data_IF_996036952770
#
_entry.id   IF_996036952770
#
_cell.length_a   1.000
_cell.length_b   1.000
_cell.length_c   1.000
_cell.angle_alpha   90.00
_cell.angle_beta   90.00
_cell.angle_gamma   90.00
#
_symmetry.space_group_name_H-M   'P 1'
#
loop_
_entity.id
_entity.type
_entity.pdbx_description
1 polymer ?
#
# COMPACT_ATOMS: atom_id res chain seq x y z
N UNK A 1 20.28 12.51 -21.69
CA UNK A 1 19.40 13.78 -21.48
C UNK A 1 19.31 14.33 -20.24
N UNK A 2 19.21 15.50 -19.37
CA UNK A 2 19.29 15.95 -18.30
C UNK A 2 18.11 15.64 -17.71
N UNK A 3 17.88 15.06 -16.79
CA UNK A 3 16.40 15.24 -16.33
C UNK A 3 16.08 16.66 -15.39
N UNK A 4 14.77 16.50 -15.05
CA UNK A 4 14.19 17.83 -13.88
C UNK A 4 14.86 17.37 -12.80
N UNK A 5 15.40 18.27 -11.82
CA UNK A 5 15.71 17.83 -10.70
C UNK A 5 14.63 17.13 -9.60
N UNK A 6 14.18 16.41 -9.53
CA UNK A 6 13.05 15.85 -8.76
C UNK A 6 12.94 14.40 -8.93
N UNK A 7 13.08 13.92 -7.83
CA UNK A 7 13.17 12.56 -7.96
C UNK A 7 13.12 11.09 -6.67
N UNK A 8 12.58 10.42 -6.24
CA UNK A 8 12.36 9.54 -5.34
C UNK A 8 13.41 8.76 -5.20
N UNK A 9 14.40 7.98 -3.82
CA UNK A 9 14.82 7.04 -3.52
C UNK A 9 14.17 6.04 -2.66
N UNK A 10 14.21 5.09 -3.58
CA UNK A 10 13.54 4.21 -2.47
C UNK A 10 14.82 2.91 -1.95
N UNK A 11 14.69 2.65 -0.24
CA UNK A 11 15.24 2.44 0.33
C UNK A 11 14.89 0.51 -0.05
N UNK A 12 14.97 -0.38 -0.88
CA UNK A 12 14.94 -1.75 -0.91
C UNK A 12 15.68 -2.15 -0.12
N UNK A 13 16.72 -2.15 0.71
CA UNK A 13 16.62 -2.36 2.14
C UNK A 13 15.95 -2.43 3.35
N UNK A 14 15.16 -1.14 3.63
CA UNK A 14 14.63 -1.14 4.35
C UNK A 14 13.14 -1.51 3.77
N UNK A 15 12.38 -1.64 2.76
CA UNK A 15 11.41 -2.97 2.39
C UNK A 15 11.49 -4.17 3.03
N UNK A 16 13.04 -4.54 2.31
CA UNK A 16 13.25 -5.82 3.08
C UNK A 16 13.38 -6.18 4.75
N UNK A 17 13.64 -5.33 5.43
CA UNK A 17 14.00 -5.22 6.70
C UNK A 17 12.29 -5.13 7.24
N UNK A 18 11.15 -4.38 7.17
CA UNK A 18 9.95 -4.10 7.52
C UNK A 18 9.45 -5.45 6.69
N UNK A 19 9.66 -6.28 5.91
CA UNK A 19 8.99 -7.38 5.29
C UNK A 19 9.02 -9.16 6.79
N UNK A 20 10.72 -8.43 6.48
CA UNK A 20 11.12 -9.40 8.03
C UNK A 20 10.67 -8.94 8.96
N UNK A 21 10.66 -7.71 9.80
CA UNK A 21 9.79 -7.48 10.83
C UNK A 21 8.06 -7.91 11.43
N UNK A 22 7.38 -8.15 9.67
CA UNK A 22 6.27 -8.38 9.84
C UNK A 22 6.02 -9.91 9.61
N UNK A 23 6.87 -10.39 9.13
CA UNK A 23 6.99 -11.85 9.62
C UNK A 23 6.65 -12.28 10.93
N UNK A 24 7.95 -11.98 11.79
CA UNK A 24 8.29 -12.11 13.30
C UNK A 24 7.03 -11.72 13.96
N UNK A 25 6.39 -10.84 13.93
CA UNK A 25 5.18 -10.24 14.07
C UNK A 25 3.82 -11.15 14.08
N UNK A 26 4.17 -11.82 12.87
CA UNK A 26 2.82 -12.51 12.42
C UNK A 26 3.23 -14.00 12.94
N UNK A 27 4.32 -14.41 13.27
CA UNK A 27 5.32 -15.62 13.51
C UNK A 27 4.31 -16.29 15.07
N UNK A 28 4.42 -15.68 16.38
CA UNK A 28 3.80 -15.78 17.32
C UNK A 28 4.23 -17.24 18.17
N UNK A 29 4.72 -16.94 19.11
CA UNK A 29 5.34 -18.13 20.28
C UNK A 29 4.02 -19.46 20.03
N UNK A 30 2.87 -19.54 19.87
CA UNK A 30 1.89 -20.92 19.68
C UNK A 30 1.17 -20.86 18.47
N UNK A 31 1.34 -21.44 17.72
CA UNK A 31 0.37 -22.19 16.60
C UNK A 31 0.70 -22.04 15.37
N UNK A 32 0.23 -22.33 13.82
CA UNK A 32 0.80 -22.20 13.03
C UNK A 32 1.15 -20.69 12.62
N UNK A 33 2.30 -20.68 11.56
CA UNK A 33 2.78 -19.20 11.23
C UNK A 33 1.62 -18.83 10.12
N UNK A 34 1.35 -17.35 10.30
CA UNK A 34 0.39 -16.93 9.33
C UNK A 34 1.14 -16.17 8.20
N UNK A 35 1.23 -16.85 7.30
CA UNK A 35 2.14 -16.56 5.41
C UNK A 35 1.63 -14.57 5.37
N UNK A 36 2.62 -14.68 4.87
CA UNK A 36 2.64 -12.91 4.72
C UNK A 36 2.06 -12.79 3.17
N UNK A 37 1.01 -11.81 2.45
CA UNK A 37 1.07 -11.64 1.29
C UNK A 37 1.48 -10.27 1.12
N UNK A 38 2.18 -9.51 0.56
CA UNK A 38 3.21 -8.27 0.07
C UNK A 38 2.18 -7.70 -0.73
N UNK A 39 1.64 -6.91 0.02
CA UNK A 39 0.86 -5.99 -0.64
C UNK A 39 1.67 -4.89 -1.80
N UNK A 40 1.31 -5.13 -2.98
CA UNK A 40 2.23 -4.08 -3.86
C UNK A 40 1.47 -3.26 -4.79
N UNK A 41 0.28 -3.43 -4.53
CA UNK A 41 -0.75 -2.25 -5.44
C UNK A 41 -0.19 -0.96 -5.78
N UNK A 42 -1.20 -0.52 -6.65
CA UNK A 42 -0.79 1.41 -7.23
C UNK A 42 0.38 1.71 -6.94
N UNK A 43 1.43 1.13 -7.96
CA UNK A 43 2.92 0.93 -8.21
C UNK A 43 3.58 0.93 -6.63
N UNK A 44 3.43 -0.24 -6.08
CA UNK A 44 3.72 -0.41 -4.40
C UNK A 44 3.57 0.87 -3.95
N UNK A 45 2.39 1.08 -3.53
CA UNK A 45 2.04 2.68 -3.01
C UNK A 45 2.56 3.95 -3.58
N UNK A 46 3.22 3.89 -4.52
CA UNK A 46 3.84 4.89 -5.42
C UNK A 46 5.28 4.76 -4.76
N UNK A 47 5.69 4.11 -4.41
CA UNK A 47 7.10 3.57 -4.52
C UNK A 47 7.99 3.27 -5.43
N UNK A 48 7.17 2.42 -6.60
CA UNK A 48 7.95 1.97 -7.72
C UNK A 48 7.51 0.13 -7.76
N UNK A 49 6.58 -0.26 -8.59
CA UNK A 49 6.59 -2.01 -8.37
C UNK A 49 7.88 -2.68 -8.96
N UNK A 50 8.51 -1.75 -9.55
CA UNK A 50 9.91 -2.91 -10.52
C UNK A 50 10.88 -2.77 -9.61
N UNK A 51 10.65 -1.92 -7.81
CA UNK A 51 11.69 -2.23 -7.01
C UNK A 51 11.02 -2.97 -5.90
N UNK A 52 10.30 -2.65 -5.30
CA UNK A 52 9.39 -3.11 -4.36
C UNK A 52 9.22 -4.51 -4.65
N UNK A 53 8.61 -5.01 -5.46
CA UNK A 53 8.64 -6.55 -5.88
C UNK A 53 9.67 -7.41 -5.98
N UNK A 54 10.94 -7.22 -6.14
CA UNK A 54 11.69 -8.05 -6.20
C UNK A 54 11.93 -7.76 -4.84
N UNK A 55 11.76 -6.76 -4.04
CA UNK A 55 12.90 -6.96 -2.93
C UNK A 55 11.70 -7.49 -2.25
N UNK A 56 10.13 -7.68 -1.93
CA UNK A 56 9.98 -8.75 -1.52
C UNK A 56 9.69 -10.02 -1.51
N UNK A 57 10.33 -10.26 -2.95
CA UNK A 57 10.73 -11.62 -2.87
C UNK A 57 12.01 -12.03 -2.22
N UNK A 58 12.46 -11.45 -2.71
CA UNK A 58 13.67 -11.54 -2.02
C UNK A 58 14.06 -11.36 -0.04
N UNK A 59 13.19 -10.89 0.23
CA UNK A 59 12.96 -11.05 1.46
C UNK A 59 12.49 -12.26 2.21
N UNK A 60 11.41 -12.78 1.34
CA UNK A 60 10.98 -14.26 1.89
C UNK A 60 9.32 -14.33 1.55
N UNK A 61 9.20 -13.42 0.50
CA UNK A 61 7.62 -13.05 0.20
C UNK A 61 7.20 -14.13 -1.17
N UNK A 62 6.42 -15.20 -0.67
CA UNK A 62 6.32 -16.21 -1.81
C UNK A 62 4.91 -15.76 -1.95
N UNK A 63 4.19 -14.47 -1.77
CA UNK A 63 2.41 -13.93 -2.26
C UNK A 63 2.59 -12.47 -2.30
N UNK A 64 2.67 -12.20 -3.22
CA UNK A 64 2.09 -10.60 -3.83
C UNK A 64 0.60 -10.72 -4.10
N UNK A 65 0.29 -9.21 -3.32
CA UNK A 65 -1.18 -8.40 -3.72
C UNK A 65 -1.23 -7.43 -4.85
N UNK A 66 -1.53 -7.64 -5.46
CA UNK A 66 -1.98 -6.76 -6.55
C UNK A 66 -3.59 -5.96 -6.65
N UNK A 67 -3.58 -4.81 -7.08
CA UNK A 67 -5.34 -4.65 -7.07
C UNK A 67 -6.12 -5.29 -8.31
N UNK A 68 -5.43 -4.49 -9.57
CA UNK A 68 -5.85 -4.93 -11.12
C UNK A 68 -5.25 -6.20 -12.00
N UNK A 69 -5.52 -6.59 -12.78
CA UNK A 69 -5.00 -8.14 -13.62
C UNK A 69 -3.50 -7.25 -13.95
N UNK A 70 -3.92 -5.88 -14.44
CA UNK A 70 -2.91 -5.64 -14.99
C UNK A 70 -1.65 -5.04 -14.26
N UNK A 71 -1.33 -4.87 -12.79
CA UNK A 71 -0.84 -4.80 -12.17
C UNK A 71 -0.23 -6.21 -11.52
N UNK A 72 -1.12 -7.33 -11.85
CA UNK A 72 -0.71 -8.52 -11.22
C UNK A 72 -0.15 -9.37 -12.94
N UNK A 73 0.02 -8.59 -14.01
CA UNK A 73 0.53 -9.35 -15.07
C UNK A 73 2.14 -8.41 -14.99
N UNK A 74 2.00 -7.21 -14.86
CA UNK A 74 3.29 -5.76 -14.57
C UNK A 74 4.17 -6.72 -13.38
N UNK A 75 3.75 -7.16 -12.42
CA UNK A 75 4.43 -7.93 -11.30
C UNK A 75 4.78 -9.36 -11.40
N UNK A 76 4.23 -10.07 -12.45
CA UNK A 76 4.52 -11.32 -12.83
C UNK A 76 5.63 -11.41 -13.52
N UNK A 77 5.89 -10.17 -14.67
CA UNK A 77 6.79 -10.19 -15.47
C UNK A 77 8.02 -9.65 -14.92
N UNK A 78 7.73 -8.98 -13.76
CA UNK A 78 8.78 -8.06 -12.83
C UNK A 78 9.27 -9.35 -11.89
N UNK A 79 8.76 -10.22 -12.03
CA UNK A 79 9.22 -11.80 -11.07
C UNK A 79 10.13 -12.69 -12.00
N UNK A 80 9.12 -13.00 -12.96
CA UNK A 80 10.44 -13.67 -13.89
C UNK A 80 11.37 -12.99 -14.28
N UNK A 81 11.78 -11.61 -14.88
CA UNK A 81 12.86 -10.89 -14.80
C UNK A 81 13.78 -11.08 -13.92
N UNK A 82 13.17 -10.76 -12.84
CA UNK A 82 14.53 -10.91 -11.27
C UNK A 82 14.72 -12.50 -10.81
N UNK A 83 14.43 -13.62 -11.69
CA UNK A 83 14.33 -14.68 -11.36
C UNK A 83 13.72 -15.62 -10.44
N UNK A 84 12.39 -14.67 -10.45
CA UNK A 84 11.39 -15.47 -9.04
C UNK A 84 9.96 -15.71 -9.97
N UNK A 85 9.81 -16.62 -11.09
CA UNK A 85 8.83 -16.89 -12.18
C UNK A 85 7.66 -17.46 -11.48
N UNK A 86 7.88 -18.16 -10.73
CA UNK A 86 6.44 -19.39 -9.19
C UNK A 86 6.34 -18.61 -8.33
N UNK A 87 6.31 -17.41 -8.27
CA UNK A 87 6.20 -16.41 -7.11
C UNK A 87 4.44 -16.24 -7.24
N UNK A 88 3.59 -16.52 -6.15
CA UNK A 88 2.19 -16.45 -6.62
C UNK A 88 1.86 -15.05 -5.98
N UNK A 89 1.00 -14.56 -7.15
CA UNK A 89 0.32 -12.87 -7.29
C UNK A 89 -1.17 -13.04 -6.98
N UNK A 90 -1.81 -13.14 -5.73
CA UNK A 90 -3.37 -12.27 -6.14
C UNK A 90 -3.57 -10.89 -6.57
N UNK A 91 -4.68 -11.17 -7.25
CA UNK A 91 -5.30 -9.54 -7.70
C UNK A 91 -6.69 -9.68 -6.69
N UNK A 92 -6.95 -9.26 -5.99
CA UNK A 92 -7.38 -8.78 -4.57
C UNK A 92 -8.65 -7.52 -4.88
N UNK A 93 -8.78 -6.90 -6.17
CA UNK A 93 -9.58 -6.27 -6.89
C UNK A 93 -10.43 -6.62 -7.92
N UNK A 94 -10.43 -8.11 -7.97
CA UNK A 94 -11.42 -8.32 -8.71
C UNK A 94 -10.85 -8.63 -10.14
N UNK A 95 -11.48 -9.28 -10.93
CA UNK A 95 -11.42 -9.51 -12.64
C UNK A 95 -12.75 -8.67 -13.32
N UNK A 96 -12.33 -7.73 -14.12
CA UNK A 96 -13.46 -7.25 -15.16
C UNK A 96 -13.78 -8.06 -16.31
N UNK A 97 -14.84 -7.67 -17.38
CA UNK A 97 -14.92 -8.72 -18.67
C UNK A 97 -13.95 -8.25 -19.66
N UNK A 98 -13.33 -9.60 -20.07
CA UNK A 98 -12.60 -9.70 -20.97
C UNK A 98 -10.57 -9.51 -20.57
N UNK A 99 -11.17 -9.86 -19.00
CA UNK A 99 -9.68 -9.77 -18.45
C UNK A 99 -8.97 -11.30 -17.98
N UNK A 100 -10.24 -12.53 -18.11
CA UNK A 100 -9.94 -13.99 -17.64
C UNK A 100 -8.59 -14.28 -18.42
N UNK A 101 -8.82 -14.27 -20.12
CA UNK A 101 -7.51 -14.81 -20.35
C UNK A 101 -6.10 -14.38 -19.90
N UNK A 102 -6.09 -12.88 -19.35
CA UNK A 102 -4.94 -12.50 -18.66
C UNK A 102 -4.49 -13.09 -17.58
N UNK A 103 -5.91 -13.50 -16.47
CA UNK A 103 -5.48 -13.90 -15.61
C UNK A 103 -4.76 -15.57 -15.61
N UNK A 104 -5.50 -16.06 -16.73
CA UNK A 104 -4.84 -17.49 -16.91
C UNK A 104 -3.70 -17.81 -17.13
N UNK A 105 -3.33 -16.56 -18.58
CA UNK A 105 -2.02 -16.64 -19.18
C UNK A 105 -1.01 -16.27 -18.07
N UNK A 106 -1.27 -15.59 -17.33
CA UNK A 106 -0.28 -14.71 -16.32
C UNK A 106 0.25 -15.30 -15.11
N UNK A 107 -0.85 -16.52 -15.12
CA UNK A 107 -1.07 -17.37 -13.99
C UNK A 107 -1.05 -16.57 -12.62
N UNK A 108 -2.07 -15.99 -12.74
CA UNK A 108 -3.19 -15.21 -11.78
C UNK A 108 -3.99 -15.58 -10.80
N UNK A 109 -4.02 -15.65 -9.16
CA UNK A 109 -4.95 -16.39 -8.76
C UNK A 109 -5.58 -15.32 -8.38
N UNK A 110 -6.77 -15.06 -8.81
CA UNK A 110 -8.06 -13.91 -8.65
C UNK A 110 -8.83 -13.87 -7.57
N UNK A 111 -9.37 -12.74 -6.77
CA UNK A 111 -10.60 -12.49 -5.91
C UNK A 111 -11.83 -12.43 -6.12
N UNK A 112 -12.48 -13.11 -6.38
CA UNK A 112 -13.94 -12.52 -6.66
C UNK A 112 -15.42 -12.77 -6.29
N UNK A 113 -15.72 -11.74 -5.76
CA UNK A 113 -17.47 -11.47 -5.20
C UNK A 113 -18.83 -11.55 -5.70
N UNK A 114 -18.47 -11.38 -7.11
CA UNK A 114 -19.19 -11.41 -8.02
C UNK A 114 -19.77 -12.39 -9.39
N UNK A 115 -20.85 -13.05 -9.43
CA UNK A 115 -20.95 -14.43 -10.52
C UNK A 115 -20.46 -14.04 -11.10
N UNK A 116 -21.15 -12.84 -12.24
CA UNK A 116 -20.06 -12.57 -13.68
C UNK A 116 -18.42 -12.44 -13.59
N UNK A 117 -17.85 -12.32 -12.55
CA UNK A 117 -16.16 -12.42 -12.24
C UNK A 117 -16.43 -13.70 -12.77
N UNK A 118 -16.77 -15.01 -12.02
CA UNK A 118 -17.09 -16.35 -12.26
C UNK A 118 -17.02 -16.72 -13.53
N UNK A 119 -17.99 -16.13 -13.81
CA UNK A 119 -18.48 -16.48 -15.54
C UNK A 119 -17.36 -16.52 -15.98
N UNK A 120 -16.72 -15.28 -16.18
CA UNK A 120 -15.56 -14.61 -16.93
C UNK A 120 -14.22 -15.73 -16.97
N UNK A 121 -13.84 -16.09 -15.63
CA UNK A 121 -12.89 -16.82 -15.13
C UNK A 121 -13.35 -18.15 -15.52
N UNK A 122 -14.23 -18.68 -15.91
CA UNK A 122 -14.92 -20.52 -15.80
C UNK A 122 -14.63 -20.34 -17.53
N UNK A 123 -15.19 -19.28 -18.55
CA UNK A 123 -14.92 -19.05 -19.93
C UNK A 123 -13.72 -19.19 -20.22
N UNK A 124 -12.51 -18.32 -19.65
CA UNK A 124 -11.24 -17.79 -20.31
C UNK A 124 -10.52 -19.46 -19.73
N UNK A 125 -10.86 -20.51 -18.39
CA UNK A 125 -9.98 -21.35 -18.01
C UNK A 125 -10.30 -22.69 -19.20
N UNK A 126 -11.82 -22.78 -19.36
CA UNK A 126 -12.21 -23.82 -20.76
C UNK A 126 -11.33 -23.11 -22.07
N UNK A 127 -11.36 -21.81 -22.50
CA UNK A 127 -10.61 -21.48 -23.61
C UNK A 127 -9.21 -22.21 -23.53
N UNK A 128 -8.29 -21.76 -22.40
CA UNK A 128 -7.04 -22.24 -22.56
C UNK A 128 -6.74 -23.14 -21.97
N UNK A 129 -7.98 -24.38 -21.69
CA UNK A 129 -7.44 -25.89 -21.38
C UNK A 129 -7.73 -26.66 -22.64
N UNK A 130 -6.82 -27.63 -23.13
CA UNK A 130 -6.76 -28.85 -23.85
C UNK A 130 -6.47 -29.88 -22.61
N UNK A 131 -6.11 -29.58 -21.06
CA UNK A 131 -5.78 -30.37 -20.20
C UNK A 131 -6.29 -29.39 -18.90
N UNK A 132 -6.85 -30.74 -17.78
CA UNK A 132 -7.68 -30.45 -16.91
C UNK A 132 -7.60 -29.86 -16.32
N UNK A 133 -6.63 -29.06 -15.80
CA UNK A 133 -6.16 -28.00 -14.88
C UNK A 133 -7.16 -26.83 -14.55
N UNK A 134 -7.64 -26.43 -13.34
CA UNK A 134 -8.35 -26.05 -12.65
C UNK A 134 -7.61 -24.73 -12.31
N UNK A 135 -8.47 -23.63 -12.43
CA UNK A 135 -7.95 -22.27 -11.98
C UNK A 135 -8.40 -21.52 -10.60
N UNK A 136 -7.16 -20.97 -9.45
CA UNK A 136 -7.57 -21.08 -8.61
C UNK A 136 -8.12 -20.01 -8.55
N UNK A 137 -9.16 -19.86 -7.54
CA UNK A 137 -9.81 -18.59 -6.90
C UNK A 137 -9.76 -18.42 -5.12
N UNK A 138 -10.06 -17.21 -5.36
CA UNK A 138 -10.15 -16.88 -3.41
C UNK A 138 -11.76 -15.97 -3.30
N UNK A 139 -12.67 -16.49 -2.54
CA UNK A 139 -14.13 -15.87 -2.41
C UNK A 139 -13.61 -14.83 -1.20
N UNK A 140 -14.25 -13.78 -1.84
CA UNK A 140 -14.55 -12.49 -0.81
C UNK A 140 -15.85 -12.22 -0.10
N UNK A 141 -15.75 -12.43 0.99
CA UNK A 141 -16.82 -12.76 2.24
C UNK A 141 -17.20 -11.08 2.70
N UNK A 142 -18.34 -10.67 2.72
CA UNK A 142 -18.35 -9.32 3.41
C UNK A 142 -18.76 -9.37 4.56
N UNK A 143 -18.30 -9.30 5.78
CA UNK A 143 -18.19 -9.49 7.02
C UNK A 143 -18.35 -8.20 7.88
N UNK A 144 -18.74 -7.38 7.42
CA UNK A 144 -19.08 -6.28 7.62
C UNK A 144 -18.29 -5.13 7.12
N UNK A 145 -17.53 -4.74 6.27
CA UNK A 145 -16.92 -3.36 5.58
C UNK A 145 -17.81 -2.72 4.69
N UNK A 146 -19.10 -3.77 3.71
CA UNK A 146 -20.16 -2.96 2.68
C UNK A 146 -19.29 -2.59 1.89
N UNK A 147 -18.13 -2.99 0.78
CA UNK A 147 -17.62 -2.35 0.12
C UNK A 147 -17.23 -3.27 -1.20
N UNK A 148 -16.66 -4.30 -0.92
CA UNK A 148 -17.15 -6.02 -1.72
C UNK A 148 -17.38 -7.00 -1.05
N UNK A 149 -17.58 -8.09 -1.52
CA UNK A 149 -17.53 -9.73 -0.98
C UNK A 149 -19.07 -9.75 -0.49
N UNK A 150 -19.01 -11.38 -1.10
CA UNK A 150 -20.27 -12.24 -0.94
C UNK A 150 -20.85 -11.96 0.71
N UNK A 151 -22.02 -11.39 1.02
CA UNK A 151 -23.07 -11.62 2.22
C UNK A 151 -23.67 -13.53 2.24
N UNK A 152 -23.51 -13.25 3.82
CA UNK A 152 -23.57 -14.74 3.98
C UNK A 152 -25.31 -15.36 3.17
N UNK A 153 -26.10 -14.61 3.01
CA UNK A 153 -27.08 -14.75 2.61
C UNK A 153 -26.94 -15.23 1.01
N UNK A 154 -26.38 -14.89 0.27
CA UNK A 154 -25.80 -14.93 -1.22
C UNK A 154 -25.24 -16.25 -1.44
N UNK A 155 -24.42 -16.82 -0.19
CA UNK A 155 -22.46 -17.71 -0.06
C UNK A 155 -23.15 -18.98 -0.91
N UNK A 156 -24.20 -19.33 -0.14
CA UNK A 156 -24.62 -20.87 -0.77
C UNK A 156 -24.60 -20.93 -2.39
N UNK A 157 -25.14 -19.86 -3.38
CA UNK A 157 -25.35 -19.41 -4.62
C UNK A 157 -24.05 -19.70 -5.51
N UNK A 158 -22.96 -18.72 -4.96
CA UNK A 158 -21.35 -19.03 -4.98
C UNK A 158 -20.78 -20.31 -4.88
N UNK A 159 -21.06 -21.16 -3.57
CA UNK A 159 -20.16 -22.30 -3.28
C UNK A 159 -21.17 -23.41 -4.53
N UNK A 160 -22.01 -23.35 -5.04
CA UNK A 160 -22.55 -23.86 -6.01
C UNK A 160 -21.54 -24.29 -7.17
N UNK A 161 -21.28 -22.94 -7.66
CA UNK A 161 -20.20 -22.94 -8.99
C UNK A 161 -19.00 -23.51 -8.78
N UNK A 162 -18.66 -24.31 -7.50
CA UNK A 162 -17.05 -25.18 -7.28
C UNK A 162 -17.22 -26.35 -7.07
N UNK A 163 -18.61 -27.04 -7.76
CA UNK A 163 -18.80 -28.54 -7.98
C UNK A 163 -17.57 -28.99 -9.07
N UNK A 164 -18.12 -30.46 -8.91
CA UNK A 164 -17.13 -31.68 -9.36
C UNK A 164 -16.65 -30.91 -11.22
N UNK A 165 -17.54 -30.23 -11.77
CA UNK A 165 -17.23 -30.06 -12.97
C UNK A 165 -16.85 -28.83 -13.56
N UNK A 166 -16.35 -27.96 -12.30
CA UNK A 166 -15.97 -26.71 -12.48
C UNK A 166 -14.55 -26.42 -12.60
N UNK A 167 -14.37 -25.57 -13.41
CA UNK A 167 -12.85 -25.21 -13.92
C UNK A 167 -12.60 -24.07 -13.19
N UNK A 168 -13.13 -23.89 -11.81
CA UNK A 168 -12.50 -22.99 -10.59
C UNK A 168 -12.42 -23.58 -9.67
N UNK A 169 -11.41 -23.58 -8.93
CA UNK A 169 -11.43 -24.55 -7.65
C UNK A 169 -10.91 -22.92 -6.78
N UNK A 170 -11.69 -23.15 -5.44
CA UNK A 170 -11.86 -22.48 -4.42
C UNK A 170 -10.72 -22.79 -3.64
N UNK A 171 -9.70 -21.98 -3.68
CA UNK A 171 -8.41 -22.15 -2.96
C UNK A 171 -8.48 -21.01 -1.65
N UNK A 172 -8.99 -19.82 -1.24
CA UNK A 172 -9.03 -19.38 0.05
C UNK A 172 -9.98 -18.25 -0.30
N UNK A 173 -10.34 -18.06 0.96
CA UNK A 173 -11.51 -17.23 1.70
C UNK A 173 -11.05 -16.00 2.37
N UNK A 174 -11.26 -14.88 1.67
CA UNK A 174 -10.70 -13.49 2.24
C UNK A 174 -11.88 -12.10 2.88
N UNK A 175 -12.31 -12.01 3.88
CA UNK A 175 -12.35 -10.60 4.38
C UNK A 175 -11.36 -9.80 4.37
N UNK A 176 -12.21 -8.34 4.76
CA UNK A 176 -11.26 -7.13 5.22
C UNK A 176 -12.02 -6.63 6.39
N UNK A 177 -10.88 -6.20 7.24
CA UNK A 177 -11.43 -5.62 8.52
C UNK A 177 -11.35 -3.78 8.66
N UNK A 178 -12.95 -3.38 8.63
CA UNK A 178 -12.96 -1.89 7.97
C UNK A 178 -12.74 -1.03 9.78
N UNK A 179 -12.03 -1.63 10.75
CA UNK A 179 -11.69 -1.12 12.00
C UNK A 179 -11.02 -1.71 12.61
N UNK A 180 -9.53 -2.46 11.99
CA UNK A 180 -8.48 -3.17 12.98
C UNK A 180 -7.46 -2.52 14.03
N UNK A 181 -7.27 -1.15 13.20
CA UNK A 181 -6.85 0.11 14.48
C UNK A 181 -7.53 0.14 15.24
N UNK A 182 -8.70 0.02 15.59
CA UNK A 182 -9.59 0.08 16.91
C UNK A 182 -8.86 -0.80 18.11
N UNK A 183 -8.39 -0.29 19.23
CA UNK A 183 -7.48 -0.83 20.40
C UNK A 183 -8.49 -1.75 20.83
N UNK A 184 -9.97 -1.40 20.95
CA UNK A 184 -10.71 -1.92 21.71
C UNK A 184 -11.07 -3.25 21.03
N UNK A 185 -10.80 -3.84 19.67
CA UNK A 185 -11.29 -4.58 19.37
C UNK A 185 -12.27 -4.89 18.76
N UNK A 186 -13.59 -4.23 19.24
CA UNK A 186 -15.20 -4.97 19.07
C UNK A 186 -15.23 -5.27 17.88
N UNK A 187 -15.56 -4.20 17.03
CA UNK A 187 -16.09 -4.21 15.59
C UNK A 187 -15.07 -5.27 14.87
N UNK A 188 -13.56 -5.58 15.33
CA UNK A 188 -12.81 -6.80 15.11
C UNK A 188 -13.52 -8.45 15.44
N UNK A 189 -13.86 -8.43 16.67
CA UNK A 189 -14.58 -9.70 17.12
C UNK A 189 -15.79 -10.02 16.32
N UNK A 190 -16.53 -8.64 16.00
CA UNK A 190 -18.07 -8.74 15.31
C UNK A 190 -17.88 -9.43 14.25
N UNK A 191 -16.76 -8.92 13.22
CA UNK A 191 -16.24 -9.31 11.66
C UNK A 191 -15.72 -10.79 11.88
N UNK A 192 -15.14 -11.15 12.81
CA UNK A 192 -14.85 -12.85 13.04
C UNK A 192 -16.04 -13.34 13.03
N UNK A 193 -16.46 -13.42 13.86
CA UNK A 193 -17.85 -14.28 14.45
C UNK A 193 -18.74 -14.29 13.44
N UNK A 194 -19.06 -13.34 11.87
CA UNK A 194 -19.62 -13.22 11.26
C UNK A 194 -18.74 -13.94 10.18
N UNK A 195 -17.61 -14.26 10.01
CA UNK A 195 -16.96 -15.02 9.12
C UNK A 195 -16.63 -16.43 9.64
N UNK A 196 -16.85 -16.38 10.88
CA UNK A 196 -16.97 -17.95 11.61
C UNK A 196 -17.94 -18.87 11.08
N UNK A 197 -19.09 -17.89 11.02
CA UNK A 197 -20.56 -18.31 10.22
C UNK A 197 -20.13 -19.03 9.01
N UNK A 198 -20.00 -17.98 8.29
CA UNK A 198 -19.70 -17.95 6.52
C UNK A 198 -18.67 -19.26 6.44
N UNK A 199 -17.45 -19.32 6.94
CA UNK A 199 -16.54 -20.55 7.27
C UNK A 199 -17.17 -21.53 7.14
N UNK A 200 -18.23 -21.82 8.21
CA UNK A 200 -18.74 -23.02 8.71
C UNK A 200 -19.92 -23.26 7.02
N UNK A 201 -20.36 -22.57 6.79
CA UNK A 201 -21.41 -22.74 5.47
C UNK A 201 -20.46 -23.33 4.34
N UNK A 202 -19.36 -22.83 3.91
CA UNK A 202 -18.27 -23.27 3.18
C UNK A 202 -18.03 -24.85 3.45
N UNK A 203 -17.39 -24.84 5.14
CA UNK A 203 -17.30 -26.04 5.48
C UNK A 203 -18.05 -27.76 5.24
N UNK A 204 -19.79 -27.40 5.61
CA UNK A 204 -21.09 -28.01 5.23
C UNK A 204 -21.11 -28.21 3.96
N UNK A 205 -20.84 -27.05 2.73
CA UNK A 205 -20.83 -27.41 1.28
C UNK A 205 -20.45 -28.57 1.20
N UNK A 206 -18.88 -29.27 1.95
CA UNK A 206 -18.19 -30.16 1.39
C UNK A 206 -17.09 -29.29 0.81
N UNK A 207 -17.02 -28.04 0.66
CA UNK A 207 -15.73 -27.54 -0.24
C UNK A 207 -14.02 -27.40 1.24
N UNK A 208 -13.11 -27.31 1.07
CA UNK A 208 -11.87 -27.97 1.62
C UNK A 208 -10.89 -26.37 0.98
N UNK A 209 -10.91 -25.05 0.95
CA UNK A 209 -10.42 -24.40 1.06
C UNK A 209 -9.15 -24.37 1.62
N UNK A 210 -7.82 -24.04 0.99
CA UNK A 210 -6.74 -24.04 1.46
C UNK A 210 -6.03 -22.95 2.64
N UNK A 211 -6.80 -21.29 1.98
CA UNK A 211 -6.17 -20.15 2.80
C UNK A 211 -7.72 -19.59 3.49
N UNK A 212 -7.28 -19.09 4.33
CA UNK A 212 -7.59 -18.07 5.55
C UNK A 212 -7.63 -16.67 5.40
N UNK A 213 -7.63 -15.83 5.03
CA UNK A 213 -7.08 -14.83 5.19
C UNK A 213 -7.82 -13.31 5.35
N UNK A 214 -7.56 -12.64 6.47
CA UNK A 214 -7.64 -11.39 6.55
C UNK A 214 -6.22 -10.29 7.47
N UNK A 215 -6.76 -8.93 7.43
CA UNK A 215 -5.31 -8.48 8.11
C UNK A 215 -4.95 -7.72 7.63
N UNK A 216 -4.96 -6.32 7.39
CA UNK A 216 -3.81 -5.33 6.46
C UNK A 216 -3.07 -5.17 7.77
N UNK A 217 -2.08 -3.83 7.74
CA UNK A 217 -1.16 -3.74 8.62
C UNK A 217 -1.53 -3.39 9.90
N UNK A 218 -2.75 -2.64 9.97
CA UNK A 218 -3.39 -2.43 11.89
C UNK A 218 -3.30 -3.75 12.48
N UNK A 219 -3.76 -4.85 11.49
CA UNK A 219 -4.22 -5.83 12.06
C UNK A 219 -3.16 -6.85 12.32
N UNK A 220 -1.90 -6.68 11.68
CA UNK A 220 -0.61 -7.16 11.92
C UNK A 220 0.00 -6.77 12.84
N UNK A 221 -0.08 -5.35 13.06
CA UNK A 221 0.92 -4.91 14.03
C UNK A 221 -0.07 -4.86 15.48
N UNK A 222 -1.24 -4.90 15.88
CA UNK A 222 -2.06 -5.02 16.58
C UNK A 222 -2.40 -6.27 17.18
N UNK A 223 -1.91 -7.53 16.65
CA UNK A 223 -1.80 -8.76 16.51
C UNK A 223 -3.33 -9.93 17.28
N UNK A 224 -4.15 -8.92 18.07
CA UNK A 224 -5.12 -9.78 18.63
C UNK A 224 -5.97 -10.55 17.20
N UNK A 225 -6.17 -9.19 15.98
CA UNK A 225 -7.17 -10.22 15.07
C UNK A 225 -5.82 -11.33 14.06
N UNK A 226 -5.07 -11.72 14.40
CA UNK A 226 -3.54 -12.50 13.96
C UNK A 226 -4.08 -13.86 14.41
N UNK A 227 -4.41 -13.71 15.99
CA UNK A 227 -4.47 -14.56 16.91
C UNK A 227 -5.79 -15.56 16.95
N UNK A 228 -6.69 -14.54 16.68
CA UNK A 228 -7.96 -14.73 16.52
C UNK A 228 -8.38 -15.69 15.32
N UNK A 229 -7.44 -15.23 13.89
CA UNK A 229 -7.79 -15.65 12.81
C UNK A 229 -6.58 -17.00 12.97
N UNK A 230 -5.54 -17.17 13.43
CA UNK A 230 -4.77 -18.45 13.94
C UNK A 230 -6.04 -19.80 14.43
N UNK A 231 -6.70 -19.59 15.72
CA UNK A 231 -7.16 -20.36 16.26
C UNK A 231 -8.98 -20.83 15.21
N UNK A 232 -9.15 -19.98 14.10
CA UNK A 232 -10.20 -20.51 13.73
C UNK A 232 -9.64 -21.13 12.42
N UNK A 233 -8.32 -20.70 12.12
CA UNK A 233 -7.29 -21.90 10.95
C UNK A 233 -7.31 -22.88 11.44
N UNK A 234 -7.16 -23.05 12.84
CA UNK A 234 -6.55 -24.12 13.47
C UNK A 234 -8.15 -25.31 13.68
N UNK A 235 -9.15 -24.09 13.71
CA UNK A 235 -9.94 -25.45 14.01
C UNK A 235 -10.65 -26.03 12.65
N UNK A 236 -10.26 -25.36 11.56
CA UNK A 236 -11.18 -26.37 10.44
C UNK A 236 -9.65 -26.28 9.22
N UNK A 237 -8.77 -26.63 9.92
CA UNK A 237 -7.77 -27.05 9.39
C UNK A 237 -7.27 -26.30 8.16
N UNK A 238 -7.34 -25.20 7.89
CA UNK A 238 -6.92 -24.06 6.64
C UNK A 238 -5.81 -23.32 7.33
N UNK A 239 -4.94 -23.04 6.13
CA UNK A 239 -3.69 -22.50 6.57
C UNK A 239 -4.30 -20.60 6.48
N UNK A 240 -3.66 -20.00 7.75
CA UNK A 240 -3.36 -18.63 7.80
C UNK A 240 -2.76 -17.45 6.89
N UNK A 241 -3.49 -16.26 6.22
CA UNK A 241 -2.92 -15.04 5.46
C UNK A 241 -3.04 -14.22 6.10
N UNK A 242 -1.85 -12.99 6.51
CA UNK A 242 -2.05 -11.87 6.18
C UNK A 242 -2.01 -10.56 5.30
N UNK A 243 -2.33 -9.72 5.07
CA UNK A 243 -2.25 -8.62 3.71
C UNK A 243 -1.52 -7.42 4.38
N UNK A 244 -0.71 -7.61 4.72
CA UNK A 244 0.41 -5.92 5.15
C UNK A 244 0.64 -4.91 3.92
N UNK A 245 -0.43 -3.90 3.71
CA UNK A 245 0.52 -3.05 2.69
C UNK A 245 1.57 -1.64 3.22
N UNK A 246 0.59 -0.67 4.43
CA UNK A 246 1.41 0.65 4.80
C UNK A 246 2.57 0.11 4.89
N UNK A 247 2.65 -1.46 6.71
CA UNK A 247 3.62 -1.10 7.46
C UNK A 247 5.09 -1.61 6.31
N UNK A 248 4.85 -2.56 5.39
CA UNK A 248 6.25 -2.73 4.21
C UNK A 248 6.90 -1.58 3.66
N UNK A 249 6.05 -0.56 3.92
CA UNK A 249 6.85 0.80 3.38
C UNK A 249 7.28 1.31 4.67
N UNK A 250 6.78 1.39 5.57
CA UNK A 250 7.48 1.56 6.73
C UNK A 250 6.67 3.22 8.02
N UNK A 251 5.59 2.36 7.16
CA UNK A 251 4.69 3.26 8.06
C UNK A 251 3.42 2.25 8.60
N UNK A 252 3.20 3.04 9.80
CA UNK A 252 2.34 2.06 10.89
C UNK A 252 0.86 3.32 10.59
N UNK A 253 -0.41 2.44 10.32
CA UNK A 253 -1.96 3.12 10.94
C UNK A 253 -1.73 3.76 12.48
N UNK A 254 -2.37 4.75 12.74
CA UNK A 254 -2.76 5.24 13.98
C UNK A 254 -3.84 4.42 14.50
N UNK A 255 -3.06 4.10 15.93
CA UNK A 255 -4.36 3.28 16.87
C UNK A 255 -5.12 4.29 17.38
N UNK A 256 -6.54 3.93 17.40
CA UNK A 256 -7.61 4.74 18.64
C UNK A 256 -8.44 3.53 19.54
N UNK A 257 -8.47 4.68 20.76
CA UNK A 257 -8.56 5.49 21.02
C UNK A 257 -6.82 5.86 21.37
N UNK A 258 -5.93 4.89 22.04
CA UNK A 258 -4.70 4.50 22.37
C UNK A 258 -3.89 3.36 21.60
N UNK A 259 -2.94 3.65 21.53
CA UNK A 259 -1.81 2.63 20.90
C UNK A 259 -1.25 1.89 21.63
N UNK A 260 -1.63 0.66 21.66
CA UNK A 260 -0.96 -0.29 22.47
C UNK A 260 0.50 -0.49 22.10
N UNK A 261 1.28 -0.59 23.79
CA UNK A 261 2.99 -0.30 23.90
C UNK A 261 3.27 -1.75 22.55
N UNK A 262 2.60 -2.43 22.72
CA UNK A 262 3.23 -4.12 21.56
C UNK A 262 3.34 -3.07 20.27
N UNK A 263 2.75 -2.36 19.59
CA UNK A 263 2.30 -1.69 18.40
C UNK A 263 3.30 -0.46 18.11
N UNK A 264 3.38 0.65 19.43
CA UNK A 264 5.01 0.99 19.26
C UNK A 264 6.29 0.58 19.68
N UNK A 265 6.39 -0.67 19.90
CA UNK A 265 7.68 -1.35 20.04
C UNK A 265 7.77 -2.30 18.47
N UNK A 266 6.92 -2.53 17.32
CA UNK A 266 6.88 -2.99 16.13
C UNK A 266 7.35 -1.95 15.09
N UNK A 267 6.17 -0.46 15.32
CA UNK A 267 6.18 0.60 14.60
C UNK A 267 7.86 1.17 14.91
N UNK A 268 8.19 1.12 15.84
CA UNK A 268 9.92 1.57 16.57
C UNK A 268 11.15 1.18 15.43
N UNK A 269 10.14 -0.41 15.09
CA UNK A 269 11.02 -0.98 14.04
C UNK A 269 11.33 -1.25 12.70
N UNK A 270 9.79 -0.67 11.97
CA UNK A 270 9.84 -0.15 10.71
C UNK A 270 10.58 1.07 10.58
N UNK A 271 11.40 0.96 8.73
CA UNK A 271 12.21 1.86 8.47
C UNK A 271 11.53 2.32 7.25
N UNK A 272 11.54 3.52 7.04
CA UNK A 272 10.63 4.69 6.17
C UNK A 272 11.32 4.03 4.77
N UNK A 273 10.72 3.97 3.64
CA UNK A 273 11.42 3.36 2.38
C UNK A 273 11.71 4.49 1.39
N UNK A 274 10.75 5.08 1.35
CA UNK A 274 10.87 6.24 0.25
C UNK A 274 10.98 7.28 1.13
N UNK A 275 12.26 8.34 0.28
CA UNK A 275 12.52 10.09 0.38
C UNK A 275 12.28 10.48 -1.03
N UNK A 276 11.46 12.00 -0.59
CA UNK A 276 11.41 12.57 -1.97
C UNK A 276 12.06 13.88 -2.12
N UNK A 277 12.92 13.75 -2.91
CA UNK A 277 14.03 15.10 -2.93
C UNK A 277 13.79 15.83 -4.11
N UNK A 278 14.05 17.48 -4.78
CA UNK A 278 14.23 18.17 -5.17
C UNK A 278 15.74 19.11 -5.13
N UNK A 279 15.62 20.26 -6.09
CA UNK A 279 16.83 20.94 -5.86
C UNK A 279 16.06 22.49 -5.87
N UNK A 280 17.01 23.19 -5.55
CA UNK A 280 16.62 25.16 -5.32
C UNK A 280 17.18 24.98 -7.13
N UNK A 281 16.61 26.02 -7.80
CA UNK A 281 16.79 26.19 -9.10
C UNK A 281 17.17 27.81 -9.35
N UNK A 282 16.64 28.60 -7.91
CA UNK A 282 17.24 29.77 -7.84
C UNK A 282 17.17 30.74 -6.55
N UNK A 283 17.88 31.18 -5.99
CA UNK A 283 17.49 32.07 -4.88
C UNK A 283 17.65 33.66 -5.06
N UNK A 284 16.45 34.34 -4.88
CA UNK A 284 16.11 35.58 -5.02
C UNK A 284 15.48 36.21 -3.89
N UNK A 285 16.32 37.53 -3.80
CA UNK A 285 15.50 38.53 -2.27
C UNK A 285 14.60 39.15 -3.16
N UNK A 286 13.18 39.92 -1.81
CA UNK A 286 12.33 40.78 -2.03
C UNK A 286 12.21 41.52 -1.29
N UNK A 287 11.37 42.56 -1.40
CA UNK A 287 11.25 43.69 -0.19
C UNK A 287 9.90 43.38 0.86
N UNK A 288 10.19 44.08 1.53
CA UNK A 288 8.58 44.12 2.86
C UNK A 288 7.54 44.39 1.48
N UNK A 289 6.34 44.10 1.69
CA UNK A 289 5.15 44.24 1.12
C UNK A 289 5.24 43.37 -0.41
N UNK A 290 5.93 43.11 -0.89
CA UNK A 290 6.35 42.27 -2.09
C UNK A 290 5.10 40.69 -1.80
N UNK A 291 4.28 40.61 -3.15
CA UNK A 291 2.85 39.83 -3.02
C UNK A 291 3.71 38.46 -3.46
N UNK A 292 3.69 36.97 -3.14
CA UNK A 292 4.47 35.37 -3.69
C UNK A 292 3.05 34.95 -4.33
N UNK A 293 3.61 34.47 -5.65
CA UNK A 293 2.60 33.09 -5.98
C UNK A 293 1.21 33.77 -6.41
N UNK A 294 0.76 33.12 -6.85
CA UNK A 294 -0.29 33.51 -7.45
C UNK A 294 -1.78 33.82 -6.71
N UNK A 295 -2.54 34.65 -7.17
CA UNK A 295 -3.08 35.53 -6.09
C UNK A 295 -2.70 36.27 -5.09
N UNK A 296 -1.19 36.73 -4.77
CA UNK A 296 -0.45 36.64 -3.83
C UNK A 296 -0.71 36.24 -2.11
N UNK A 297 -1.33 35.24 -2.21
CA UNK A 297 -1.82 34.81 -0.94
C UNK A 297 -0.88 34.93 0.36
N UNK A 298 0.37 35.08 0.19
CA UNK A 298 1.36 35.79 0.92
C UNK A 298 2.50 37.29 0.51
N UNK A 299 2.10 37.70 1.53
CA UNK A 299 2.88 38.95 1.38
C UNK A 299 4.30 39.16 2.37
N UNK A 300 5.31 39.64 1.88
CA UNK A 300 6.14 39.65 2.45
C UNK A 300 6.47 41.12 3.54
N UNK A 301 6.75 40.47 5.37
CA UNK A 301 6.42 41.39 5.99
C UNK A 301 7.70 42.52 6.63
N UNK A 302 8.84 41.81 5.41
CA UNK A 302 10.20 42.42 6.19
C UNK A 302 10.92 41.68 4.46
N UNK A 303 12.25 42.32 4.49
CA UNK A 303 12.96 41.95 3.36
C UNK A 303 13.28 40.55 3.68
N UNK A 304 13.00 39.45 2.41
CA UNK A 304 13.02 37.85 2.13
C UNK A 304 13.86 37.83 1.63
N UNK A 305 14.36 36.22 1.48
CA UNK A 305 15.29 35.43 0.87
C UNK A 305 14.39 34.41 0.69
N UNK A 306 14.13 34.15 -0.80
CA UNK A 306 13.15 32.89 -1.27
C UNK A 306 13.95 32.18 -2.02
N UNK A 307 13.85 30.73 -2.27
CA UNK A 307 14.29 29.91 -2.87
C UNK A 307 13.00 29.08 -3.97
N UNK A 308 13.15 28.90 -5.31
CA UNK A 308 12.77 28.59 -6.16
C UNK A 308 12.82 27.13 -6.30
N UNK A 309 11.86 26.05 -6.13
CA UNK A 309 11.94 24.92 -6.36
C UNK A 309 11.47 23.93 -7.68
N UNK A 310 12.14 22.43 -8.25
CA UNK A 310 11.58 22.55 -9.68
C UNK A 310 10.43 21.64 -9.01
N UNK A 311 9.77 21.33 -8.59
CA UNK A 311 8.50 21.06 -7.73
C UNK A 311 7.09 21.48 -7.84
N UNK A 312 6.29 20.63 -8.13
CA UNK A 312 4.80 21.26 -7.81
C UNK A 312 3.38 20.10 -7.87
N UNK A 313 2.27 20.28 -8.11
CA UNK A 313 1.18 19.51 -7.99
C UNK A 313 1.05 18.73 -8.84
N UNK A 314 1.70 19.04 -10.37
CA UNK A 314 1.90 18.10 -11.30
C UNK A 314 3.14 16.73 -11.15
N UNK A 315 3.45 16.97 -9.82
CA UNK A 315 4.60 16.05 -9.70
C UNK A 315 3.85 15.01 -8.25
N UNK A 316 2.80 15.66 -8.05
CA UNK A 316 2.21 15.14 -6.41
C UNK A 316 2.29 15.73 -5.28
N UNK A 317 3.05 16.95 -5.37
CA UNK A 317 2.94 18.15 -4.17
C UNK A 317 1.52 18.85 -3.89
N UNK A 318 1.08 18.35 -3.06
CA UNK A 318 -0.42 18.76 -2.44
C UNK A 318 -0.42 20.45 -2.45
N UNK A 319 -1.39 20.92 -3.32
CA UNK A 319 -1.62 22.35 -3.45
C UNK A 319 -2.24 22.75 -2.11
N UNK A 320 -2.54 21.70 -1.44
CA UNK A 320 -3.20 22.35 0.00
C UNK A 320 -2.20 22.65 0.93
N UNK A 321 -0.79 22.10 0.37
CA UNK A 321 0.39 22.67 1.34
C UNK A 321 0.86 24.07 1.18
N UNK A 322 0.11 24.97 0.64
CA UNK A 322 0.47 26.28 0.50
C UNK A 322 0.02 26.82 1.40
N UNK A 323 1.56 27.73 1.81
CA UNK A 323 1.09 28.77 2.68
C UNK A 323 1.47 27.83 4.53
N UNK A 324 1.24 26.60 4.20
CA UNK A 324 2.12 25.16 5.33
C UNK A 324 2.24 24.22 5.96
N UNK A 325 3.07 24.08 4.49
CA UNK A 325 4.23 22.90 4.35
C UNK A 325 5.16 23.51 4.50
N UNK A 326 6.41 22.83 4.90
CA UNK A 326 7.65 22.92 4.95
C UNK A 326 8.42 22.26 3.94
N UNK A 327 9.52 22.44 3.45
CA UNK A 327 10.66 21.15 3.02
C UNK A 327 12.07 20.97 3.97
N UNK A 328 13.14 20.44 3.80
CA UNK A 328 14.34 20.53 4.32
C UNK A 328 15.32 21.01 3.33
N UNK A 329 16.22 21.97 3.96
CA UNK A 329 16.94 22.48 3.22
C UNK A 329 18.53 22.76 4.23
N UNK A 330 19.77 22.46 4.04
CA UNK A 330 21.05 22.09 4.46
C UNK A 330 20.41 21.63 5.93
N UNK A 331 19.76 20.90 6.43
CA UNK A 331 19.22 20.62 7.91
C UNK A 331 18.18 21.41 8.36
N UNK A 332 17.84 22.60 7.54
CA UNK A 332 16.61 23.24 8.55
C UNK A 332 15.26 22.88 7.53
N UNK A 333 14.18 23.50 8.55
CA UNK A 333 12.83 23.54 8.06
C UNK A 333 12.80 24.99 6.69
N UNK A 334 12.11 25.01 6.26
CA UNK A 334 11.96 25.87 5.01
C UNK A 334 10.54 25.82 4.72
N UNK A 335 9.96 26.86 5.39
CA UNK A 335 7.99 27.23 5.03
C UNK A 335 8.26 27.04 3.48
N UNK A 336 6.98 26.80 2.97
CA UNK A 336 6.37 26.97 1.79
C UNK A 336 5.43 28.51 1.89
N UNK A 337 6.02 29.09 1.23
CA UNK A 337 5.39 30.74 0.68
C UNK A 337 4.47 30.91 -0.34
N UNK A 338 3.42 31.17 -0.25
CA UNK A 338 2.38 31.22 -1.51
C UNK A 338 1.72 30.49 -2.04
N UNK A 339 0.92 30.30 -3.41
CA UNK A 339 0.50 28.94 -3.81
C UNK A 339 1.34 28.28 -4.37
N UNK A 340 1.28 26.90 -4.00
CA UNK A 340 2.28 25.91 -5.01
C UNK A 340 2.16 25.71 -6.43
N UNK A 341 2.85 26.07 -7.29
CA UNK A 341 2.39 25.97 -8.78
C UNK A 341 2.19 24.64 -9.92
N UNK A 342 1.85 24.86 -10.69
CA UNK A 342 1.78 23.03 -11.35
C UNK A 342 3.20 22.44 -11.30
N UNK A 343 4.45 23.20 -11.40
CA UNK A 343 5.83 22.56 -11.55
C UNK A 343 6.58 23.25 -10.87
N UNK A 344 6.46 24.64 -9.93
CA UNK A 344 7.42 24.73 -8.93
C UNK A 344 6.55 25.52 -7.93
N UNK A 345 7.91 25.30 -6.50
CA UNK A 345 7.34 25.74 -5.20
C UNK A 345 8.33 26.60 -4.76
N UNK A 346 7.70 27.88 -3.79
CA UNK A 346 8.28 29.05 -3.10
C UNK A 346 8.82 28.95 -1.75
N UNK A 347 9.38 28.72 -1.27
CA UNK A 347 9.99 28.59 0.04
C UNK A 347 10.93 29.61 0.75
N UNK A 348 10.89 30.36 1.54
CA UNK A 348 11.38 30.96 2.48
C UNK A 348 12.53 30.25 2.70
N UNK A 349 14.10 30.88 2.87
CA UNK A 349 15.19 30.49 2.84
C UNK A 349 15.99 32.04 3.74
N UNK A 350 14.87 32.66 4.51
CA UNK A 350 15.59 33.95 5.08
C UNK A 350 17.02 33.77 5.88
N UNK A 351 16.39 32.82 6.97
CA UNK A 351 17.22 32.06 7.96
C UNK A 351 18.00 31.01 7.67
N UNK A 352 17.76 30.72 6.63
CA UNK A 352 18.93 29.49 6.00
C UNK A 352 20.23 30.32 5.33
N UNK A 353 21.73 30.00 6.10
CA UNK A 353 22.65 30.69 5.21
C UNK A 353 23.31 29.76 4.48
N UNK A 354 23.54 30.51 3.17
CA UNK A 354 24.18 30.03 2.07
C UNK A 354 23.66 29.34 0.99
N UNK A 355 22.13 29.00 1.07
CA UNK A 355 21.44 28.64 -0.15
C UNK A 355 21.62 28.94 -1.17
N UNK A 356 22.04 28.31 -1.94
CA UNK A 356 22.36 28.42 -3.47
C UNK A 356 21.69 27.27 -4.67
N UNK A 357 21.45 28.02 -6.13
CA UNK A 357 20.97 26.64 -7.15
C UNK A 357 21.81 25.33 -6.97
N UNK A 358 21.39 24.08 -7.15
CA UNK A 358 21.60 23.19 -7.40
C UNK A 358 21.83 22.39 -6.06
N UNK A 359 21.21 23.14 -4.80
CA UNK A 359 21.37 22.67 -2.90
C UNK A 359 20.04 21.81 -3.19
N UNK A 360 20.29 20.35 -2.63
CA UNK A 360 19.18 19.13 -2.41
C UNK A 360 18.40 19.92 -1.07
N UNK A 361 16.99 19.53 -1.77
CA UNK A 361 16.15 19.44 -1.06
C UNK A 361 15.30 18.94 -0.70
N UNK A 362 14.89 18.14 0.48
CA UNK A 362 14.08 17.42 1.19
C UNK A 362 12.66 17.53 1.23
N UNK A 363 11.80 16.82 0.61
CA UNK A 363 10.46 16.99 0.51
C UNK A 363 9.37 16.02 1.48
N UNK A 364 10.10 14.51 1.58
CA UNK A 364 9.60 13.50 2.56
C UNK A 364 11.03 12.77 2.99
N UNK A 365 11.58 12.71 3.99
CA UNK A 365 12.35 12.21 4.14
C UNK A 365 13.50 12.47 5.16
N UNK A 366 14.54 12.51 5.33
CA UNK A 366 15.67 12.99 6.46
C UNK A 366 16.49 13.92 5.85
N UNK A 367 17.11 14.83 6.68
CA UNK A 367 18.51 15.76 6.31
C UNK A 367 18.77 16.51 7.90
N UNK A 368 20.33 15.82 7.73
CA UNK A 368 20.93 15.93 9.63
C UNK A 368 19.58 15.18 10.66
N UNK A 369 19.31 16.11 11.50
CA UNK A 369 18.96 15.73 12.57
C UNK A 369 17.09 15.74 12.62
N UNK A 370 16.58 16.58 11.11
CA UNK A 370 15.60 16.82 10.43
C UNK A 370 14.60 16.24 9.66
N UNK A 371 13.29 15.43 9.93
CA UNK A 371 12.83 14.82 9.01
C UNK A 371 11.45 15.69 8.65
N UNK A 372 10.96 15.17 7.23
CA UNK A 372 9.79 15.35 7.14
C UNK A 372 8.89 14.08 6.77
N UNK A 373 7.96 13.84 7.28
CA UNK A 373 7.15 12.46 7.22
C UNK A 373 6.15 12.44 6.21
N UNK A 374 5.51 11.42 5.74
CA UNK A 374 4.07 11.15 4.85
C UNK A 374 3.08 12.19 6.00
N UNK A 375 3.03 11.50 7.60
CA UNK A 375 1.63 11.62 8.08
C UNK A 375 1.67 13.33 8.70
N UNK A 376 2.65 14.14 8.57
CA UNK A 376 3.06 15.22 8.45
C UNK A 376 2.42 16.32 7.35
N UNK A 377 2.98 15.30 6.02
CA UNK A 377 2.34 15.74 4.79
C UNK A 377 0.60 16.08 4.99
N UNK A 378 0.10 14.46 5.18
CA UNK A 378 -1.06 14.48 5.22
C UNK A 378 -1.92 15.39 6.52
N UNK A 379 -1.09 15.52 7.70
CA UNK A 379 -1.81 16.44 8.07
C UNK A 379 -1.88 17.84 7.63
N UNK A 380 -0.78 18.79 7.15
CA UNK A 380 -0.76 20.06 6.69
C UNK A 380 -1.55 20.01 5.38
N UNK A 381 -2.30 18.84 5.01
CA UNK A 381 -3.25 18.55 3.56
C UNK A 381 -4.65 18.45 3.85
N UNK A 382 -4.53 17.58 4.87
CA UNK A 382 -6.04 17.04 5.52
C UNK A 382 -6.68 16.46 5.23
N UNK A 383 -5.69 15.24 4.90
CA UNK A 383 -5.34 13.56 4.21
C UNK A 383 -4.55 13.01 5.15
N UNK A 384 -4.86 11.63 4.64
CA UNK A 384 -3.90 10.33 4.81
C UNK A 384 -2.19 9.95 4.44
N UNK A 385 -1.53 9.28 5.18
CA UNK A 385 -0.35 9.11 4.57
C UNK A 385 -0.44 8.33 3.30
N UNK A 386 -0.96 7.55 2.91
CA UNK A 386 -1.57 6.90 1.65
C UNK A 386 -1.88 7.91 0.86
N UNK A 387 -2.66 8.65 0.48
CA UNK A 387 -2.51 9.62 -0.23
C UNK A 387 -1.54 10.60 -0.78
N UNK A 388 -0.82 10.85 0.23
CA UNK A 388 0.35 11.58 0.26
C UNK A 388 1.37 10.44 -0.37
N UNK A 389 1.62 9.52 -0.27
CA UNK A 389 2.68 8.27 -1.26
C UNK A 389 1.92 8.25 -2.33
N UNK A 390 0.96 7.71 -2.74
CA UNK A 390 0.02 7.26 -3.87
C UNK A 390 0.10 8.55 -5.33
N UNK A 391 0.21 9.62 -4.44
CA UNK A 391 0.19 11.21 -5.16
C UNK A 391 0.77 11.32 -6.02
N UNK A 392 2.18 10.76 -5.75
CA UNK A 392 3.58 11.41 -6.17
C UNK A 392 3.19 10.68 -7.81
N UNK A 393 3.27 11.54 -8.78
CA UNK A 393 3.15 11.08 -9.92
C UNK A 393 4.22 10.47 -10.80
N UNK A 394 3.75 9.80 -11.87
CA UNK A 394 5.11 9.33 -12.70
C UNK A 394 6.31 9.74 -13.55
N UNK A 395 5.70 11.44 -12.96
CA UNK A 395 6.86 12.39 -14.11
C UNK A 395 8.04 12.51 -12.73
N UNK A 396 8.20 11.91 -11.58
CA UNK A 396 8.71 11.91 -10.84
C UNK A 396 9.44 10.15 -10.88
N UNK A 397 10.83 10.25 -11.12
CA UNK A 397 11.66 8.95 -11.66
C UNK A 397 11.82 8.19 -9.77
N UNK A 398 11.78 7.05 -9.89
CA UNK A 398 12.05 6.31 -8.71
C UNK A 398 13.37 5.49 -9.06
N UNK A 399 14.50 6.03 -8.11
CA UNK A 399 15.78 5.64 -7.82
C UNK A 399 15.74 4.70 -6.92
N UNK A 400 16.46 3.53 -6.95
CA UNK A 400 17.29 2.46 -5.88
C UNK A 400 18.22 3.64 -5.45
N UNK A 401 17.89 3.81 -3.51
CA UNK A 401 18.86 4.11 -2.76
C UNK A 401 19.86 3.52 -2.34
#
# INVERSE_FOLDING_TARGET
MVRRPCWVEISTGAFEDNYRVLVQACGGDAGPPVELLAIVKADAYGHGLALCTPAAVRAGAKWLGATSVEEGVAARDICAQAGFPETEILVIGGVFPGQGGDVVRSKLTAVVWDLVQLDELEAAAREASRAAATLPVHLELDTGMSRQGVQAEELARFLHRFRDDSRLRLCGLMTHLYAADESNGAATREQLSELERMVVQVHDSGLRPEWLHLGNSAAVLGGEPLRLLRELCGHYGVRAMARPGLALYGLAPEFVPEEPESVAALRSQLRRVLEWKTQVVSVRSIAAGTAVGYNGTFVATEPMRLALLAVGYADGLKRALSNRGCVLIGGQRAPVVGRISMDQTVVDVTEIPGVAAGEEVVLLGQQGVESITAEEHAGWAGTIPWEILTSITNRVERIKA
#
